data_IF_217493560132
#
_entry.id   IF_217493560132
#
_cell.length_a   1.000
_cell.length_b   1.000
_cell.length_c   1.000
_cell.angle_alpha   90.00
_cell.angle_beta   90.00
_cell.angle_gamma   90.00
#
_symmetry.space_group_name_H-M   'P 1'
#
loop_
_entity.id
_entity.type
_entity.pdbx_description
1 polymer ?
#
# COMPACT_ATOMS: atom_id res chain seq x y z
N UNK A 1 66.72 -7.53 14.50
CA UNK A 1 67.26 -7.60 13.54
C UNK A 1 66.78 -7.54 12.37
N UNK A 2 66.90 -6.02 11.95
CA UNK A 2 67.18 -4.96 11.21
C UNK A 2 66.37 -5.98 9.96
N UNK A 3 65.90 -4.60 8.69
CA UNK A 3 65.80 -3.24 8.35
C UNK A 3 64.83 -2.97 7.80
N UNK A 4 63.60 -2.26 7.92
CA UNK A 4 64.39 -0.52 6.73
C UNK A 4 64.38 -0.87 5.61
N UNK A 5 63.21 -0.16 4.85
CA UNK A 5 63.48 0.81 3.97
C UNK A 5 62.08 1.94 3.90
N UNK A 6 62.56 3.05 3.84
CA UNK A 6 61.87 4.06 3.14
C UNK A 6 61.50 4.11 2.39
N UNK A 7 60.52 4.78 1.76
CA UNK A 7 60.29 5.67 0.60
C UNK A 7 59.61 6.78 0.46
N UNK A 8 59.74 7.86 1.14
CA UNK A 8 59.68 9.28 0.58
C UNK A 8 59.45 9.78 -1.07
N UNK A 9 58.44 10.15 -1.38
CA UNK A 9 58.22 10.67 -2.63
C UNK A 9 57.63 12.57 -2.63
N UNK A 10 58.88 13.17 -2.15
CA UNK A 10 57.92 14.98 -2.47
C UNK A 10 57.91 15.23 -3.64
N UNK A 11 56.68 15.68 -3.94
CA UNK A 11 56.23 16.32 -5.30
C UNK A 11 56.31 18.27 -5.01
N UNK A 12 57.55 19.08 -5.36
CA UNK A 12 57.09 20.41 -5.25
C UNK A 12 57.90 20.86 -6.75
N UNK A 13 57.17 21.16 -7.66
CA UNK A 13 57.89 22.02 -8.57
C UNK A 13 56.59 23.06 -8.98
N UNK A 14 56.03 24.40 -8.75
CA UNK A 14 56.82 25.52 -8.85
C UNK A 14 56.39 25.74 -10.82
N UNK A 15 56.07 25.99 -10.95
CA UNK A 15 55.80 27.57 -12.08
C UNK A 15 55.18 28.78 -11.97
N UNK A 16 55.98 29.66 -11.18
CA UNK A 16 55.02 30.97 -11.90
C UNK A 16 55.21 31.44 -13.22
N UNK A 17 54.75 31.89 -13.41
CA UNK A 17 54.81 32.66 -14.74
C UNK A 17 53.25 33.98 -13.69
N UNK A 18 53.48 35.31 -13.35
CA UNK A 18 53.34 36.35 -13.71
C UNK A 18 52.79 37.05 -14.60
N UNK A 19 51.90 37.45 -15.14
CA UNK A 19 51.52 38.63 -16.18
C UNK A 19 49.96 39.76 -15.61
N UNK A 20 50.82 40.49 -15.17
CA UNK A 20 49.84 41.63 -14.97
C UNK A 20 49.19 41.95 -16.58
N UNK A 21 47.83 42.30 -15.91
CA UNK A 21 46.58 43.47 -17.08
C UNK A 21 46.26 43.94 -16.87
N UNK A 22 45.88 45.04 -16.39
CA UNK A 22 45.07 46.27 -16.22
C UNK A 22 43.15 45.98 -15.63
N UNK A 23 43.36 46.81 -14.54
CA UNK A 23 42.08 47.01 -13.74
C UNK A 23 41.32 47.98 -14.89
N UNK A 24 40.21 47.22 -15.07
CA UNK A 24 38.76 48.03 -15.55
C UNK A 24 38.01 47.80 -14.49
N UNK A 25 37.80 48.60 -13.61
CA UNK A 25 36.90 49.52 -12.66
C UNK A 25 35.59 49.56 -13.51
N UNK A 26 34.91 48.70 -13.86
CA UNK A 26 33.15 48.82 -13.84
C UNK A 26 32.23 48.72 -12.90
N UNK A 27 31.51 49.56 -13.15
CA UNK A 27 30.73 50.33 -12.19
C UNK A 27 30.01 49.34 -11.12
N UNK A 28 30.65 49.81 -9.92
CA UNK A 28 29.92 48.44 -8.74
C UNK A 28 28.32 49.10 -8.98
N UNK A 29 28.01 48.13 -9.41
CA UNK A 29 26.32 47.78 -9.29
C UNK A 29 26.60 47.16 -7.60
N UNK A 30 26.08 48.47 -6.87
CA UNK A 30 25.28 47.88 -5.40
C UNK A 30 23.92 47.48 -5.32
N UNK A 31 23.85 46.92 -6.20
CA UNK A 31 22.47 46.31 -5.93
C UNK A 31 22.58 45.08 -4.49
N UNK A 32 22.81 45.64 -3.47
CA UNK A 32 22.66 44.88 -2.14
C UNK A 32 21.03 44.62 -2.49
N UNK A 33 20.67 44.01 -3.22
CA UNK A 33 19.87 42.97 -2.97
C UNK A 33 19.51 41.83 -1.70
N UNK A 34 19.46 42.47 -0.62
CA UNK A 34 19.12 41.85 0.68
C UNK A 34 18.07 41.06 0.66
N UNK A 35 18.32 39.87 -0.16
CA UNK A 35 17.02 38.45 0.45
C UNK A 35 17.66 38.23 1.12
N UNK A 36 17.19 38.39 2.59
CA UNK A 36 16.81 37.60 3.93
C UNK A 36 17.33 36.05 3.59
N UNK A 37 18.07 35.50 3.41
CA UNK A 37 18.39 34.01 3.05
C UNK A 37 17.45 33.44 3.67
N UNK A 38 17.21 32.75 3.14
CA UNK A 38 15.59 31.65 3.46
C UNK A 38 15.97 30.82 4.67
N UNK A 39 15.12 30.60 5.89
CA UNK A 39 15.60 29.87 6.84
C UNK A 39 15.58 28.46 6.49
N UNK A 40 16.60 27.96 6.72
CA UNK A 40 17.06 26.58 6.45
C UNK A 40 15.97 25.83 6.98
N UNK A 41 15.08 25.64 8.02
CA UNK A 41 14.26 25.24 8.24
C UNK A 41 13.00 25.04 7.04
N UNK A 42 12.20 26.37 6.78
CA UNK A 42 11.55 26.31 5.97
C UNK A 42 12.12 25.46 4.00
N UNK A 43 13.28 25.65 3.85
CA UNK A 43 14.46 24.59 2.79
C UNK A 43 13.65 23.53 3.03
N UNK A 44 14.03 23.13 4.59
CA UNK A 44 13.55 21.78 4.98
C UNK A 44 12.52 21.29 4.97
N UNK A 45 11.62 22.10 4.98
CA UNK A 45 10.01 21.91 5.14
C UNK A 45 9.63 21.58 3.64
N UNK A 46 9.90 22.95 2.75
CA UNK A 46 9.96 22.88 0.95
C UNK A 46 10.14 21.11 0.46
N UNK A 47 11.24 20.97 1.05
CA UNK A 47 11.49 19.65 0.32
C UNK A 47 11.41 18.74 0.87
N UNK A 48 10.77 18.06 2.15
CA UNK A 48 9.98 17.24 2.91
C UNK A 48 8.52 17.31 1.64
N UNK A 49 7.83 18.33 1.91
CA UNK A 49 6.63 18.08 1.12
C UNK A 49 6.83 17.85 -0.36
N UNK A 50 7.76 18.51 -0.80
CA UNK A 50 8.09 17.85 -2.72
C UNK A 50 8.22 16.50 -2.64
N UNK A 51 9.30 16.25 -1.85
CA UNK A 51 9.72 14.44 -1.46
C UNK A 51 8.72 13.83 -1.36
N UNK A 52 7.72 14.02 -0.34
CA UNK A 52 6.48 13.50 -0.17
C UNK A 52 5.85 13.08 -1.37
N UNK A 53 5.37 14.18 -2.23
CA UNK A 53 4.37 13.86 -3.43
C UNK A 53 5.39 13.23 -4.94
N UNK A 54 6.44 13.47 -4.35
CA UNK A 54 7.36 13.01 -5.19
C UNK A 54 7.24 11.42 -5.18
N UNK A 55 7.55 11.17 -4.05
CA UNK A 55 7.58 9.54 -3.83
C UNK A 55 6.33 8.91 -4.02
N UNK A 56 5.21 9.84 -3.23
CA UNK A 56 3.85 8.87 -3.72
C UNK A 56 3.53 8.92 -5.04
N UNK A 57 4.09 9.60 -6.15
CA UNK A 57 3.48 9.19 -7.29
C UNK A 57 4.40 8.27 -7.97
N UNK A 58 5.96 8.29 -7.53
CA UNK A 58 7.33 6.80 -8.32
C UNK A 58 6.40 5.61 -7.93
N UNK A 59 5.71 5.56 -6.67
CA UNK A 59 5.12 4.75 -6.15
C UNK A 59 3.97 4.23 -6.69
N UNK A 60 2.87 4.60 -6.48
CA UNK A 60 1.73 4.79 -6.66
C UNK A 60 0.83 4.95 -8.47
N UNK A 61 1.39 5.97 -9.03
CA UNK A 61 0.85 6.71 -9.92
C UNK A 61 1.14 5.69 -11.14
N UNK A 62 0.04 5.17 -12.38
CA UNK A 62 0.18 4.50 -13.36
C UNK A 62 0.99 4.84 -14.80
N UNK A 63 2.04 4.38 -14.94
CA UNK A 63 2.19 4.72 -16.25
C UNK A 63 3.01 5.91 -16.56
N UNK A 64 4.46 6.07 -15.87
CA UNK A 64 5.95 7.04 -15.31
C UNK A 64 6.94 6.33 -16.67
N UNK A 65 5.99 6.63 -17.99
CA UNK A 65 6.64 6.45 -18.57
C UNK A 65 7.80 7.65 -19.39
N UNK A 66 7.49 8.49 -18.34
CA UNK A 66 8.75 9.32 -18.88
C UNK A 66 9.60 9.10 -17.87
N UNK A 67 11.06 9.49 -17.77
CA UNK A 67 12.42 9.56 -17.30
C UNK A 67 11.99 10.35 -15.99
N UNK A 68 10.96 9.99 -15.44
CA UNK A 68 10.68 10.94 -14.42
C UNK A 68 11.27 11.10 -12.98
N UNK A 69 12.43 12.28 -12.96
CA UNK A 69 13.37 11.83 -12.06
C UNK A 69 12.92 13.56 -11.13
N UNK A 70 11.99 13.17 -10.06
CA UNK A 70 11.55 14.46 -9.33
C UNK A 70 12.36 14.54 -8.79
N UNK A 71 13.54 13.86 -7.86
CA UNK A 71 14.75 14.54 -7.42
C UNK A 71 15.85 15.81 -7.70
N UNK A 72 15.61 15.75 -9.46
CA UNK A 72 16.31 16.78 -10.57
C UNK A 72 15.86 18.34 -9.81
N UNK A 73 14.86 18.55 -9.93
CA UNK A 73 14.08 20.01 -9.78
C UNK A 73 15.24 20.51 -8.70
N UNK A 74 14.73 19.96 -7.38
CA UNK A 74 15.53 20.04 -5.59
C UNK A 74 16.84 19.78 -6.32
N UNK A 75 17.34 19.10 -6.39
CA UNK A 75 18.95 18.90 -6.97
C UNK A 75 19.91 20.19 -7.48
N UNK A 76 18.97 20.60 -8.31
CA UNK A 76 19.88 21.96 -9.22
C UNK A 76 18.91 23.26 -9.27
N UNK A 77 18.16 23.15 -8.12
CA UNK A 77 17.89 25.04 -7.39
C UNK A 77 18.54 25.34 -7.29
N UNK A 78 19.19 24.92 -5.94
CA UNK A 78 20.48 26.12 -5.20
C UNK A 78 21.63 25.04 -5.04
N UNK A 79 22.28 25.11 -3.86
CA UNK A 79 23.60 24.68 -3.38
C UNK A 79 22.44 24.19 -1.81
N UNK A 80 22.03 25.34 -1.39
CA UNK A 80 21.24 25.29 -0.11
C UNK A 80 19.74 23.96 -0.28
N UNK A 81 18.97 23.90 -1.47
CA UNK A 81 18.41 23.28 -1.55
C UNK A 81 19.07 21.67 -1.61
N UNK A 82 20.20 21.30 -2.71
CA UNK A 82 20.64 20.15 -2.83
C UNK A 82 21.32 19.70 -1.17
N UNK A 83 21.85 20.48 -0.58
CA UNK A 83 22.45 20.45 0.25
C UNK A 83 21.17 19.64 1.47
N UNK A 84 20.00 19.86 1.84
CA UNK A 84 19.56 19.68 2.56
C UNK A 84 18.44 18.21 2.22
N UNK A 85 17.97 18.24 0.30
CA UNK A 85 17.83 17.33 0.00
C UNK A 85 18.21 15.92 -0.15
N UNK A 86 19.92 15.98 0.00
CA UNK A 86 20.72 14.90 -0.06
C UNK A 86 20.73 14.49 1.25
N UNK A 87 20.76 15.30 2.70
CA UNK A 87 20.73 14.97 4.01
C UNK A 87 19.30 14.12 4.24
N UNK A 88 17.86 14.68 3.68
CA UNK A 88 16.29 14.00 3.80
C UNK A 88 16.53 12.51 3.14
N UNK A 89 17.32 12.73 1.65
CA UNK A 89 17.18 11.46 1.11
C UNK A 89 18.32 9.86 1.64
N UNK A 90 18.95 10.45 2.53
CA UNK A 90 20.17 9.70 2.78
C UNK A 90 19.60 8.86 3.83
N UNK A 91 18.15 9.42 4.47
CA UNK A 91 17.63 8.72 5.23
C UNK A 91 16.55 7.52 4.55
N UNK A 92 16.15 7.36 3.52
CA UNK A 92 14.68 7.52 3.11
C UNK A 92 15.02 6.07 1.71
N UNK A 93 16.57 6.69 1.58
CA UNK A 93 17.22 5.65 0.59
C UNK A 93 17.88 4.15 1.71
N UNK A 94 18.40 5.25 2.72
CA UNK A 94 19.13 4.03 3.09
C UNK A 94 20.39 4.02 3.32
N UNK A 95 21.55 3.47 3.97
CA UNK A 95 22.67 3.44 4.17
C UNK A 95 24.04 2.55 2.56
N UNK A 96 22.70 1.82 2.27
CA UNK A 96 23.36 1.14 0.85
C UNK A 96 23.84 1.66 -0.49
N UNK A 97 22.70 3.07 -0.31
CA UNK A 97 22.74 3.97 -1.39
C UNK A 97 23.48 4.98 -0.98
N UNK A 98 24.25 5.20 -0.19
CA UNK A 98 25.41 6.56 0.39
C UNK A 98 26.95 5.87 0.03
N UNK A 99 27.48 6.83 -0.73
CA UNK A 99 28.86 6.64 -0.87
C UNK A 99 29.35 7.15 0.42
N UNK A 100 30.47 6.11 1.26
CA UNK A 100 31.04 6.44 2.31
C UNK A 100 32.35 7.04 2.11
N UNK A 101 32.62 7.07 0.76
CA UNK A 101 33.98 8.18 0.41
C UNK A 101 33.84 9.40 -0.48
N UNK A 102 32.55 9.59 -1.26
CA UNK A 102 32.25 10.62 -1.96
C UNK A 102 31.17 12.09 -1.23
N UNK A 103 31.55 12.08 0.00
CA UNK A 103 31.29 13.23 0.33
C UNK A 103 28.91 12.63 0.89
N UNK A 104 29.14 11.62 0.91
CA UNK A 104 27.17 11.65 0.81
C UNK A 104 26.43 11.06 -0.09
N UNK A 105 27.49 11.02 -1.73
CA UNK A 105 26.73 11.03 -2.37
C UNK A 105 25.65 9.48 -2.21
N UNK A 106 24.08 10.52 -3.09
CA UNK A 106 23.16 9.15 -2.96
C UNK A 106 23.45 9.01 -4.18
N UNK A 107 23.13 7.62 -4.32
CA UNK A 107 23.18 6.71 -5.30
C UNK A 107 21.61 6.47 -5.29
N UNK A 108 21.21 7.60 -6.16
CA UNK A 108 19.36 7.68 -6.14
C UNK A 108 18.69 6.60 -7.44
N UNK A 109 19.83 6.69 -7.98
CA UNK A 109 19.45 5.98 -9.48
C UNK A 109 19.18 4.84 -9.34
N UNK A 110 20.18 3.85 -8.67
CA UNK A 110 20.06 2.76 -8.51
C UNK A 110 18.22 2.78 -7.32
N UNK A 111 18.11 3.25 -6.66
CA UNK A 111 16.52 3.62 -6.17
C UNK A 111 15.38 3.41 -6.77
N UNK A 112 15.88 4.29 -7.96
CA UNK A 112 15.10 4.33 -9.04
C UNK A 112 14.66 3.43 -10.20
N UNK A 113 15.54 2.65 -9.94
CA UNK A 113 15.48 1.09 -11.45
C UNK A 113 14.88 0.42 -10.14
N UNK A 114 15.17 0.31 -8.83
CA UNK A 114 14.35 -0.65 -8.14
C UNK A 114 12.66 -0.28 -8.09
N UNK A 115 12.52 0.78 -7.70
CA UNK A 115 10.75 1.44 -7.19
C UNK A 115 10.75 0.90 -9.06
N UNK A 116 11.11 1.63 -10.13
CA UNK A 116 10.64 0.88 -11.31
C UNK A 116 10.54 -0.85 -11.62
N UNK A 117 11.22 -1.47 -11.45
CA UNK A 117 11.53 -2.75 -11.19
C UNK A 117 10.15 -3.33 -10.30
N UNK A 118 10.31 -2.65 -9.42
CA UNK A 118 8.87 -3.23 -8.99
C UNK A 118 7.72 -3.16 -9.33
N UNK A 119 7.26 -1.56 -9.76
CA UNK A 119 5.98 -0.88 -10.26
C UNK A 119 5.57 -1.97 -11.76
N UNK A 120 6.33 -2.32 -12.25
CA UNK A 120 6.20 -3.08 -13.35
C UNK A 120 6.04 -4.08 -13.10
N UNK A 121 6.73 -5.00 -12.26
CA UNK A 121 6.00 -6.44 -11.87
C UNK A 121 4.68 -6.10 -11.04
N UNK A 122 4.03 -5.07 -10.32
CA UNK A 122 2.76 -4.67 -9.81
C UNK A 122 2.08 -4.25 -11.22
N UNK A 123 2.36 -4.17 -12.36
CA UNK A 123 1.52 -3.60 -13.59
C UNK A 123 1.07 -4.69 -14.43
N UNK A 124 2.64 -5.61 -14.83
CA UNK A 124 3.11 -6.06 -15.87
C UNK A 124 2.74 -7.60 -15.17
N UNK A 125 3.14 -8.02 -14.17
CA UNK A 125 3.86 -9.54 -13.56
C UNK A 125 2.12 -10.17 -13.63
N UNK A 126 2.14 -11.50 -14.28
CA UNK A 126 0.98 -12.59 -14.05
C UNK A 126 0.41 -12.57 -12.37
N UNK A 127 -0.97 -11.71 -12.26
CA UNK A 127 -1.23 -11.83 -10.78
C UNK A 127 -1.20 -13.38 -9.83
N UNK A 128 -1.61 -14.67 -11.18
CA UNK A 128 -1.86 -15.93 -11.21
C UNK A 128 -0.92 -16.68 -10.56
N UNK A 129 0.83 -15.96 -10.39
CA UNK A 129 2.02 -16.53 -9.83
C UNK A 129 2.08 -16.43 -8.00
N UNK A 130 1.18 -15.47 -7.37
CA UNK A 130 0.85 -15.70 -6.34
C UNK A 130 0.26 -16.71 -5.37
N UNK A 131 -0.69 -17.91 -6.45
CA UNK A 131 -1.42 -18.58 -6.35
C UNK A 131 -0.46 -19.68 -6.31
N UNK A 132 0.82 -19.76 -6.82
CA UNK A 132 1.87 -20.93 -6.97
C UNK A 132 2.44 -20.62 -5.71
N UNK A 133 2.53 -22.30 -4.77
CA UNK A 133 2.96 -22.17 -3.64
C UNK A 133 4.73 -22.84 -3.56
N UNK A 134 5.45 -23.25 -4.94
CA UNK A 134 6.25 -23.31 -5.47
C UNK A 134 7.12 -22.54 -6.15
N UNK A 135 6.44 -21.58 -6.33
CA UNK A 135 7.20 -19.57 -6.75
C UNK A 135 7.76 -19.05 -5.66
N UNK A 136 8.05 -19.49 -5.06
CA UNK A 136 8.99 -18.69 -3.50
C UNK A 136 10.04 -17.76 -4.34
N UNK A 137 10.37 -18.38 -5.52
CA UNK A 137 11.44 -17.08 -6.19
C UNK A 137 10.41 -15.86 -6.61
N UNK A 138 8.83 -16.08 -7.18
CA UNK A 138 8.05 -15.11 -7.14
C UNK A 138 7.82 -14.04 -6.47
N UNK A 139 7.59 -14.67 -5.54
CA UNK A 139 7.35 -13.70 -3.92
C UNK A 139 8.72 -13.35 -3.30
N UNK A 140 9.81 -13.98 -3.51
CA UNK A 140 11.02 -13.27 -3.68
C UNK A 140 11.22 -12.04 -4.61
N UNK A 141 10.97 -12.02 -5.81
CA UNK A 141 11.04 -11.49 -6.69
C UNK A 141 10.32 -9.85 -6.50
N UNK A 142 9.23 -9.93 -5.87
CA UNK A 142 8.28 -8.88 -5.28
C UNK A 142 9.10 -7.96 -3.69
N UNK A 143 10.11 -8.38 -3.69
CA UNK A 143 10.77 -7.92 -2.29
C UNK A 143 12.02 -6.92 -3.02
N UNK A 144 12.05 -6.36 -1.85
CA UNK A 144 13.41 -5.18 -1.91
C UNK A 144 14.97 -6.02 -2.61
N UNK A 145 15.60 -6.19 -3.28
CA UNK A 145 16.96 -6.70 -2.99
C UNK A 145 17.67 -6.62 -1.69
N UNK A 146 17.57 -7.59 -0.96
CA UNK A 146 18.21 -7.66 0.34
C UNK A 146 19.33 -6.85 0.85
N UNK A 147 19.99 -6.62 0.08
CA UNK A 147 21.00 -5.49 0.53
C UNK A 147 20.72 -3.59 0.70
N UNK A 148 19.52 -3.89 0.16
CA UNK A 148 18.99 -2.13 0.46
C UNK A 148 17.82 -2.21 1.67
N UNK A 149 18.60 -1.81 3.29
CA UNK A 149 17.71 -1.11 4.11
C UNK A 149 17.36 0.13 4.08
N UNK A 150 16.28 0.25 2.78
CA UNK A 150 16.02 1.52 2.46
C UNK A 150 14.22 1.00 1.87
N UNK A 151 13.89 1.72 3.85
CA UNK A 151 12.61 2.52 3.88
C UNK A 151 11.35 2.46 2.35
N UNK A 152 11.93 3.32 1.74
CA UNK A 152 11.38 3.87 0.45
C UNK A 152 10.71 2.45 -0.46
N UNK A 153 11.70 1.59 -0.23
CA UNK A 153 12.10 0.36 -1.21
C UNK A 153 10.54 -0.71 -0.41
N UNK A 154 11.14 -1.12 0.78
CA UNK A 154 10.15 -2.25 1.09
C UNK A 154 8.81 -1.46 1.41
N UNK A 155 8.40 0.14 1.14
CA UNK A 155 6.78 0.70 0.60
C UNK A 155 6.48 0.23 -1.19
N UNK A 156 7.25 0.38 -1.65
CA UNK A 156 7.19 0.05 -3.20
C UNK A 156 6.99 -1.49 -3.20
N UNK A 157 8.08 -2.49 -2.54
CA UNK A 157 7.37 -3.89 -2.90
C UNK A 157 6.11 -4.41 -1.93
N UNK A 158 5.74 -3.70 -1.11
CA UNK A 158 4.21 -3.71 0.07
C UNK A 158 3.50 -3.21 -1.37
N UNK A 159 3.35 -2.39 -1.86
CA UNK A 159 2.45 -2.14 -2.98
C UNK A 159 2.47 -2.71 -4.38
N UNK A 160 3.54 -3.05 -4.75
CA UNK A 160 3.47 -4.66 -5.88
C UNK A 160 2.61 -5.64 -5.28
N UNK A 161 2.91 -6.23 -4.18
CA UNK A 161 2.37 -7.06 -3.61
C UNK A 161 0.52 -6.60 -3.53
N UNK A 162 0.23 -5.86 -2.81
CA UNK A 162 -1.06 -5.80 -3.01
C UNK A 162 -1.84 -5.18 -4.22
N UNK A 163 -0.71 -4.38 -5.40
CA UNK A 163 -2.05 -4.81 -6.47
C UNK A 163 -1.60 -5.87 -7.69
N UNK A 164 -0.85 -6.92 -7.26
CA UNK A 164 -1.28 -8.10 -7.74
C UNK A 164 -2.55 -9.00 -7.19
N UNK A 165 -2.02 -8.78 -5.67
CA UNK A 165 -3.45 -9.50 -4.92
C UNK A 165 -4.63 -8.56 -5.67
N UNK A 166 -4.79 -7.46 -6.03
CA UNK A 166 -5.76 -7.01 -6.32
C UNK A 166 -6.49 -7.62 -7.98
N UNK A 167 -4.81 -7.35 -8.77
CA UNK A 167 -5.61 -8.11 -10.01
C UNK A 167 -5.80 -9.24 -9.89
N UNK A 168 -5.34 -10.61 -8.98
CA UNK A 168 -5.45 -11.58 -9.15
C UNK A 168 -7.22 -11.71 -8.53
N UNK A 169 -7.97 -10.70 -7.70
CA UNK A 169 -9.37 -10.90 -7.45
C UNK A 169 -9.85 -11.10 -8.94
N UNK A 170 -9.29 -9.87 -10.27
CA UNK A 170 -10.00 -9.83 -11.24
C UNK A 170 -9.87 -11.16 -12.44
N UNK A 171 -8.87 -11.73 -11.90
CA UNK A 171 -8.32 -12.91 -12.96
C UNK A 171 -8.58 -14.22 -12.80
N UNK A 172 -8.83 -14.46 -11.64
CA UNK A 172 -8.82 -16.01 -11.27
C UNK A 172 -10.05 -16.52 -10.60
N UNK A 173 -10.74 -16.86 -11.20
CA UNK A 173 -12.76 -17.56 -11.14
C UNK A 173 -12.16 -18.13 -9.72
N UNK A 174 -11.06 -19.41 -9.91
CA UNK A 174 -11.36 -20.07 -8.62
C UNK A 174 -10.63 -19.60 -7.16
N UNK A 175 -12.14 -19.21 -6.83
CA UNK A 175 -12.21 -18.61 -5.07
C UNK A 175 -11.19 -19.17 -4.35
N UNK A 176 -11.14 -20.52 -4.37
CA UNK A 176 -10.04 -21.56 -3.23
C UNK A 176 -8.86 -21.22 -3.47
N UNK A 177 -7.93 -20.98 -4.81
CA UNK A 177 -6.82 -20.92 -4.93
C UNK A 177 -6.70 -19.53 -3.96
N UNK A 178 -7.54 -18.33 -4.85
CA UNK A 178 -7.29 -17.12 -4.47
C UNK A 178 -7.27 -16.98 -2.86
N UNK A 179 -7.59 -17.64 -2.04
CA UNK A 179 -8.01 -17.40 -0.57
C UNK A 179 -6.85 -18.10 -0.34
N UNK A 180 -6.20 -19.53 -0.81
CA UNK A 180 -4.99 -19.95 0.15
C UNK A 180 -3.98 -18.93 -0.28
N UNK A 181 -4.09 -18.12 -1.81
CA UNK A 181 -2.68 -17.25 -2.14
C UNK A 181 -2.71 -16.36 -1.08
N UNK A 182 -3.95 -15.69 -0.69
CA UNK A 182 -3.90 -14.72 -0.24
C UNK A 182 -3.78 -14.93 1.68
N UNK A 183 -4.13 -16.32 2.22
CA UNK A 183 -4.08 -16.74 3.48
C UNK A 183 -2.19 -16.83 3.40
N UNK A 184 -1.71 -17.44 2.19
CA UNK A 184 0.00 -17.56 2.11
C UNK A 184 0.84 -15.95 2.45
N UNK A 185 0.19 -15.08 1.67
CA UNK A 185 0.51 -13.53 1.26
C UNK A 185 0.53 -13.22 2.96
N UNK A 186 -0.67 -13.54 3.33
CA UNK A 186 -1.09 -12.74 4.61
C UNK A 186 -0.06 -13.25 6.00
N UNK A 187 0.48 -14.75 5.69
CA UNK A 187 1.09 -15.43 6.67
C UNK A 187 2.06 -15.50 6.34
N UNK A 188 3.12 -14.94 5.18
CA UNK A 188 4.14 -15.49 5.00
C UNK A 188 4.92 -13.69 4.75
N UNK A 189 4.22 -13.43 3.74
CA UNK A 189 4.98 -12.22 2.86
C UNK A 189 4.75 -10.62 4.04
N UNK A 190 3.57 -10.69 4.02
CA UNK A 190 3.30 -9.67 5.32
C UNK A 190 3.91 -9.40 6.20
N UNK A 191 4.16 -10.32 7.32
CA UNK A 191 4.76 -10.48 8.23
C UNK A 191 5.94 -9.53 8.06
N UNK A 192 6.90 -10.01 6.73
CA UNK A 192 8.43 -10.51 6.62
C UNK A 192 8.13 -8.74 5.86
N UNK A 193 7.51 -8.29 4.76
CA UNK A 193 7.38 -6.70 4.67
C UNK A 193 7.16 -5.86 5.14
N UNK A 194 6.31 -6.10 6.22
CA UNK A 194 5.62 -5.19 7.80
C UNK A 194 7.08 -5.26 8.45
N UNK A 195 7.49 -5.99 9.47
CA UNK A 195 8.68 -6.37 9.65
C UNK A 195 10.28 -5.21 9.31
N UNK A 196 10.03 -5.76 8.41
CA UNK A 196 11.17 -5.12 7.72
C UNK A 196 11.21 -3.30 7.32
N UNK A 197 10.08 -3.55 6.63
CA UNK A 197 9.68 -1.75 6.28
C UNK A 197 9.23 -0.97 7.97
N UNK A 198 9.37 -1.52 9.01
CA UNK A 198 8.70 -1.17 10.51
C UNK A 198 10.41 -1.01 11.04
N UNK A 199 11.22 -1.98 10.85
CA UNK A 199 12.89 -1.53 11.36
C UNK A 199 13.65 -0.72 10.79
N UNK A 200 13.18 -0.49 9.50
CA UNK A 200 14.01 0.22 8.30
C UNK A 200 13.46 1.42 8.44
N UNK A 201 12.25 1.64 9.16
CA UNK A 201 11.53 3.10 9.40
C UNK A 201 11.95 3.73 10.89
N UNK A 202 12.47 3.09 11.55
CA UNK A 202 12.74 2.95 13.14
C UNK A 202 14.03 3.73 13.17
N UNK A 203 14.93 3.84 12.18
CA UNK A 203 16.09 4.51 11.79
C UNK A 203 16.21 6.14 11.34
N UNK A 204 14.83 6.24 11.35
CA UNK A 204 14.61 7.31 10.71
C UNK A 204 14.42 9.24 11.76
N UNK A 205 14.34 10.30 11.09
CA UNK A 205 14.05 11.19 11.56
C UNK A 205 12.65 11.45 11.61
N UNK A 206 12.36 11.98 12.86
CA UNK A 206 10.67 11.58 13.18
C UNK A 206 10.00 12.48 12.10
N UNK A 207 10.70 14.25 11.79
CA UNK A 207 9.84 14.62 10.88
C UNK A 207 9.89 14.42 9.54
N UNK A 208 11.16 13.23 9.16
CA UNK A 208 11.31 12.48 7.68
C UNK A 208 10.36 11.27 7.58
N UNK A 209 10.38 10.85 8.55
CA UNK A 209 8.82 9.89 9.13
C UNK A 209 7.77 10.44 8.59
N UNK A 210 7.11 11.34 9.29
CA UNK A 210 5.82 11.84 9.60
C UNK A 210 5.76 12.10 8.21
N UNK A 211 6.56 13.13 7.40
CA UNK A 211 5.75 13.79 6.12
C UNK A 211 5.94 12.82 4.78
N UNK A 212 6.95 11.96 4.76
CA UNK A 212 7.17 10.93 3.67
C UNK A 212 6.57 9.64 3.93
N UNK A 213 7.38 8.92 5.00
CA UNK A 213 6.97 7.78 5.01
C UNK A 213 6.02 7.21 5.50
N UNK A 214 5.16 7.67 6.80
CA UNK A 214 4.03 8.09 7.43
C UNK A 214 2.40 7.40 6.43
N UNK A 215 2.57 9.02 5.30
CA UNK A 215 1.14 8.87 4.88
C UNK A 215 1.06 7.42 3.80
N UNK A 216 2.27 7.08 3.23
CA UNK A 216 2.57 6.04 2.29
C UNK A 216 2.37 4.68 2.54
N UNK A 217 2.35 4.71 3.91
CA UNK A 217 2.31 3.48 5.33
C UNK A 217 0.63 3.58 5.48
N UNK A 218 -0.01 4.69 5.47
CA UNK A 218 -1.55 4.84 6.01
C UNK A 218 -2.20 4.65 4.94
N UNK A 219 -1.51 4.66 3.73
CA UNK A 219 -2.20 4.79 2.48
C UNK A 219 -2.46 3.08 1.98
N UNK A 220 -1.32 2.54 2.30
CA UNK A 220 -1.20 1.17 2.14
C UNK A 220 -1.74 0.07 3.59
N UNK A 221 -2.19 1.08 4.00
CA UNK A 221 -2.64 -0.05 4.98
C UNK A 221 -4.19 0.25 4.66
N UNK A 222 -4.85 1.17 4.48
CA UNK A 222 -6.00 1.75 3.65
C UNK A 222 -6.36 0.40 2.94
N UNK A 223 -4.96 0.54 2.16
CA UNK A 223 -5.33 -0.16 0.93
C UNK A 223 -5.72 -2.12 1.47
N UNK A 224 -4.98 -2.25 2.02
CA UNK A 224 -5.40 -3.94 2.21
C UNK A 224 -6.28 -3.91 3.20
N UNK A 225 -6.63 -3.13 4.03
CA UNK A 225 -8.15 -3.18 4.61
C UNK A 225 -8.78 -3.15 3.38
N UNK A 226 -9.41 -2.42 2.69
CA UNK A 226 -10.10 -2.89 1.67
C UNK A 226 -10.04 -4.00 0.71
N UNK A 227 -8.26 -4.35 0.47
CA UNK A 227 -8.53 -5.97 0.11
C UNK A 227 -9.08 -6.79 1.26
N UNK A 228 -8.77 -6.63 2.38
CA UNK A 228 -9.40 -7.38 3.50
C UNK A 228 -11.32 -7.76 3.32
N UNK A 229 -11.57 -6.54 3.25
CA UNK A 229 -12.99 -6.46 2.64
C UNK A 229 -13.67 -6.74 1.75
N UNK A 230 -12.80 -6.64 0.77
CA UNK A 230 -13.77 -7.26 -0.29
C UNK A 230 -13.52 -8.80 -0.63
N UNK A 231 -12.16 -9.35 0.15
CA UNK A 231 -12.27 -10.61 0.14
C UNK A 231 -13.16 -11.42 1.00
N UNK A 232 -13.25 -11.21 2.08
CA UNK A 232 -14.47 -11.65 2.98
C UNK A 232 -15.73 -11.24 2.36
N UNK A 233 -15.76 -10.07 1.83
CA UNK A 233 -17.38 -9.98 1.15
C UNK A 233 -17.86 -10.73 0.11
N UNK A 234 -16.83 -10.82 -0.58
CA UNK A 234 -17.15 -12.28 -1.58
C UNK A 234 -17.03 -13.44 -1.12
N UNK A 235 -16.00 -13.91 0.40
CA UNK A 235 -16.27 -15.14 0.32
C UNK A 235 -17.96 -15.53 0.95
N UNK A 236 -18.11 -14.24 1.29
CA UNK A 236 -19.88 -14.57 2.02
C UNK A 236 -20.79 -14.39 0.85
N UNK A 237 -20.91 -13.86 -0.40
CA UNK A 237 -21.43 -13.35 -1.23
C UNK A 237 -21.69 -15.08 -1.56
N UNK A 238 -20.27 -15.50 -2.14
CA UNK A 238 -20.40 -16.46 -3.06
C UNK A 238 -20.74 -17.87 -1.89
N UNK A 239 -20.64 -17.71 -0.71
CA UNK A 239 -20.75 -19.41 0.53
C UNK A 239 -22.95 -19.08 0.11
N UNK A 240 -23.24 -17.48 0.13
CA UNK A 240 -24.37 -17.05 0.36
C UNK A 240 -25.79 -17.79 -1.14
N UNK A 241 -24.74 -17.41 -1.88
CA UNK A 241 -25.42 -17.62 -3.40
C UNK A 241 -25.59 -18.99 -3.73
N UNK A 242 -24.92 -19.77 -3.37
CA UNK A 242 -24.93 -21.31 -3.15
C UNK A 242 -25.78 -21.97 -2.36
N UNK A 243 -25.89 -21.50 -1.00
CA UNK A 243 -26.58 -21.78 -0.07
C UNK A 243 -28.18 -21.61 -0.23
N UNK A 244 -28.22 -20.19 0.06
CA UNK A 244 -29.82 -19.46 0.51
C UNK A 244 -30.63 -20.18 -0.72
N UNK A 245 -30.89 -20.15 -1.87
CA UNK A 245 -31.68 -20.62 -2.51
C UNK A 245 -32.16 -22.34 -2.06
N UNK A 246 -30.86 -23.40 -1.82
CA UNK A 246 -31.70 -24.38 -1.31
C UNK A 246 -31.92 -24.25 0.30
N UNK A 247 -31.58 -23.60 0.75
CA UNK A 247 -31.93 -23.35 2.23
C UNK A 247 -33.26 -22.83 2.30
N UNK A 248 -33.51 -21.80 1.58
CA UNK A 248 -34.72 -21.54 1.34
C UNK A 248 -36.21 -22.00 0.92
N UNK A 249 -35.79 -23.27 0.22
CA UNK A 249 -36.74 -24.07 -0.09
C UNK A 249 -37.12 -25.52 0.58
N UNK A 250 -36.04 -25.49 1.74
CA UNK A 250 -35.82 -26.70 2.70
C UNK A 250 -36.76 -26.41 3.98
N UNK A 251 -37.85 -27.22 3.93
CA UNK A 251 -38.77 -26.76 5.45
C UNK A 251 -38.24 -26.49 6.44
N UNK A 252 -39.38 -25.64 7.43
CA UNK A 252 -38.47 -25.08 8.57
C UNK A 252 -37.89 -26.08 9.86
N UNK A 253 -38.73 -26.99 9.56
CA UNK A 253 -38.24 -28.54 10.59
C UNK A 253 -36.89 -29.42 10.25
N UNK A 254 -36.88 -29.37 9.20
CA UNK A 254 -35.50 -29.74 8.39
C UNK A 254 -34.62 -29.17 8.83
N UNK A 255 -34.81 -27.59 8.62
CA UNK A 255 -33.58 -26.55 9.38
C UNK A 255 -33.16 -26.53 10.50
N UNK A 256 -34.17 -26.64 10.91
CA UNK A 256 -34.33 -26.67 12.76
C UNK A 256 -33.72 -28.18 12.96
N UNK A 257 -33.67 -28.98 12.46
CA UNK A 257 -32.69 -30.30 12.70
C UNK A 257 -31.59 -30.19 12.11
N UNK A 258 -30.74 -29.20 11.08
CA UNK A 258 -29.55 -28.92 10.85
C UNK A 258 -29.19 -27.75 11.24
N UNK A 259 -29.76 -27.05 12.49
CA UNK A 259 -29.26 -25.87 13.29
C UNK A 259 -27.56 -25.66 13.69
N UNK A 260 -26.93 -26.93 14.08
CA UNK A 260 -25.77 -27.13 14.06
C UNK A 260 -24.58 -26.50 12.96
N UNK A 261 -25.20 -26.62 11.37
CA UNK A 261 -23.98 -26.51 10.46
C UNK A 261 -24.58 -24.67 9.89
N UNK A 262 -25.76 -24.62 10.42
CA UNK A 262 -26.49 -23.11 10.30
C UNK A 262 -25.61 -22.09 11.43
N UNK A 263 -25.16 -22.60 12.63
CA UNK A 263 -25.01 -22.13 13.34
C UNK A 263 -23.11 -21.77 13.02
N UNK A 264 -22.58 -22.82 12.18
CA UNK A 264 -21.18 -23.29 12.42
C UNK A 264 -21.37 -21.91 11.07
N UNK A 265 -21.67 -21.83 10.33
CA UNK A 265 -21.77 -21.14 8.56
C UNK A 265 -21.40 -19.23 10.05
N UNK A 266 -22.49 -19.31 10.42
CA UNK A 266 -22.84 -17.95 11.29
C UNK A 266 -21.50 -17.78 12.36
N UNK A 267 -20.89 -18.70 12.67
CA UNK A 267 -19.88 -18.55 13.71
C UNK A 267 -18.26 -18.37 12.96
N UNK A 268 -18.76 -18.73 11.66
CA UNK A 268 -17.43 -18.24 10.67
C UNK A 268 -17.20 -17.12 9.98
N UNK A 269 -18.32 -16.99 9.50
CA UNK A 269 -18.79 -15.70 9.71
C UNK A 269 -18.03 -14.67 10.67
N UNK A 270 -18.88 -14.92 11.80
CA UNK A 270 -18.43 -13.55 12.77
C UNK A 270 -17.40 -13.72 13.16
N UNK A 271 -16.56 -14.63 12.74
CA UNK A 271 -15.16 -14.48 12.91
C UNK A 271 -14.54 -14.69 12.02
N UNK A 272 -14.48 -14.08 10.61
CA UNK A 272 -13.74 -13.35 9.99
C UNK A 272 -14.55 -11.59 10.68
N UNK A 273 -15.48 -11.12 10.56
CA UNK A 273 -15.38 -9.84 10.83
C UNK A 273 -14.67 -9.67 12.21
N UNK A 274 -14.62 -10.34 12.88
CA UNK A 274 -14.01 -10.25 14.19
C UNK A 274 -12.28 -10.15 13.86
N UNK A 275 -12.06 -11.38 13.17
CA UNK A 275 -10.52 -11.11 12.70
C UNK A 275 -10.16 -9.56 12.06
N UNK A 276 -11.21 -9.33 11.33
CA UNK A 276 -10.99 -7.80 10.51
C UNK A 276 -10.94 -7.26 11.34
N UNK A 277 -11.78 -6.70 12.36
CA UNK A 277 -11.88 -5.74 13.21
C UNK A 277 -10.70 -5.65 13.92
N UNK A 278 -9.95 -7.04 14.74
CA UNK A 278 -8.97 -7.04 15.33
C UNK A 278 -7.49 -6.50 14.55
N UNK A 279 -7.46 -6.96 13.20
CA UNK A 279 -6.54 -6.55 12.45
C UNK A 279 -6.61 -4.72 12.00
N UNK A 280 -7.57 -4.31 11.94
CA UNK A 280 -7.44 -2.22 11.62
C UNK A 280 -7.62 -2.23 13.23
N UNK A 281 -7.49 -2.82 14.40
CA UNK A 281 -7.26 -2.06 15.41
C UNK A 281 -5.43 -2.41 16.23
N UNK A 282 -5.54 -3.18 15.22
CA UNK A 282 -3.50 -3.60 15.09
C UNK A 282 -2.99 -2.49 14.00
N UNK A 283 -3.78 -2.14 13.31
CA UNK A 283 -2.78 -1.06 12.07
C UNK A 283 -3.00 0.34 13.27
N UNK A 284 -4.54 0.71 13.21
CA UNK A 284 -4.98 2.02 14.22
C UNK A 284 -3.79 2.59 14.97
N UNK A 285 -2.93 1.31 16.21
CA UNK A 285 -2.29 1.70 17.01
C UNK A 285 -0.67 2.37 16.43
N UNK A 286 -0.60 2.22 14.86
CA UNK A 286 0.33 2.75 14.68
C UNK A 286 -0.06 3.53 13.20
N UNK A 287 -0.68 3.31 12.77
CA UNK A 287 -1.13 4.42 11.55
C UNK A 287 -2.90 4.53 11.73
N UNK A 288 -2.73 6.20 10.99
CA UNK A 288 -4.47 5.98 10.40
C UNK A 288 -5.09 5.11 9.38
N UNK A 289 -6.05 4.21 9.76
CA UNK A 289 -6.28 3.48 9.11
C UNK A 289 -7.52 4.07 8.30
N UNK A 290 -7.62 4.39 6.95
CA UNK A 290 -8.79 5.10 5.93
C UNK A 290 -9.79 3.76 5.75
N UNK A 291 -11.27 3.70 6.47
CA UNK A 291 -11.86 3.02 5.61
C UNK A 291 -12.29 3.20 4.02
N UNK A 292 -11.73 2.93 2.96
CA UNK A 292 -11.84 3.25 2.03
C UNK A 292 -13.24 3.05 1.37
N UNK A 293 -13.55 3.26 0.26
CA UNK A 293 -14.94 2.82 -0.13
C UNK A 293 -14.22 1.58 -1.17
N UNK A 294 -15.72 0.49 -1.38
CA UNK A 294 -15.33 -0.41 -2.15
C UNK A 294 -15.94 0.06 -3.68
N UNK A 295 -15.27 -0.39 -4.38
CA UNK A 295 -15.72 0.04 -5.78
C UNK A 295 -16.57 -0.24 -6.23
N UNK A 296 -17.77 0.39 -7.16
CA UNK A 296 -19.14 -0.72 -7.37
C UNK A 296 -19.38 -1.48 -8.28
N UNK A 297 -18.16 -1.39 -9.24
CA UNK A 297 -18.16 -2.17 -10.47
C UNK A 297 -17.75 -3.66 -9.51
N UNK A 298 -17.01 -3.46 -8.20
CA UNK A 298 -16.70 -4.74 -7.49
C UNK A 298 -17.65 -5.44 -6.60
N UNK A 299 -18.56 -4.47 -6.42
CA UNK A 299 -19.97 -4.97 -5.49
C UNK A 299 -20.81 -5.82 -6.81
N UNK A 300 -21.03 -4.98 -7.89
CA UNK A 300 -21.50 -6.20 -8.77
C UNK A 300 -21.17 -7.04 -9.14
N UNK A 301 -19.80 -7.28 -9.35
CA UNK A 301 -19.23 -8.70 -9.67
C UNK A 301 -19.28 -10.06 -8.99
N UNK A 302 -19.79 -9.50 -7.30
CA UNK A 302 -19.23 -10.16 -6.53
C UNK A 302 -21.21 -10.61 -6.16
N UNK A 303 -21.71 -9.90 -7.05
CA UNK A 303 -23.42 -9.97 -7.06
C UNK A 303 -23.80 -9.90 -5.37
N UNK A 304 -23.51 -8.42 -4.81
CA UNK A 304 -23.99 -8.36 -2.89
C UNK A 304 -25.12 -8.37 -3.43
N UNK A 305 -25.66 -7.29 -4.13
CA UNK A 305 -27.08 -7.44 -4.22
C UNK A 305 -28.11 -8.55 -4.71
N UNK A 306 -27.60 -9.64 -5.14
CA UNK A 306 -28.55 -10.82 -5.34
C UNK A 306 -28.40 -12.08 -4.29
N UNK A 307 -27.44 -11.77 -3.30
CA UNK A 307 -27.38 -12.24 -2.18
C UNK A 307 -28.30 -11.42 -1.19
N UNK A 308 -28.53 -9.73 -1.23
CA UNK A 308 -29.26 -9.22 -0.47
C UNK A 308 -30.44 -9.50 -0.23
N UNK A 309 -30.86 -9.72 -2.02
CA UNK A 309 -32.30 -9.98 -2.11
C UNK A 309 -32.58 -11.74 -1.94
N UNK A 310 -31.67 -12.67 -2.08
CA UNK A 310 -32.31 -13.72 -0.97
C UNK A 310 -32.12 -14.08 0.45
N UNK A 311 -31.15 -12.94 0.89
CA UNK A 311 -31.18 -12.77 2.65
C UNK A 311 -32.53 -12.40 3.03
N UNK A 312 -33.58 -12.02 2.11
CA UNK A 312 -34.49 -11.07 2.46
C UNK A 312 -35.76 -12.88 2.91
N UNK A 313 -36.40 -12.16 3.70
CA UNK A 313 -37.15 -13.34 4.82
C UNK A 313 -38.32 -13.71 3.92
N UNK A 314 -38.72 -15.08 3.55
CA UNK A 314 -39.76 -15.13 3.29
C UNK A 314 -40.62 -15.03 4.63
N UNK A 315 -42.14 -14.34 4.28
CA UNK A 315 -43.45 -13.69 5.08
C UNK A 315 -43.89 -15.34 5.90
N UNK A 316 -43.38 -16.28 5.71
CA UNK A 316 -44.79 -17.17 5.56
C UNK A 316 -43.21 -17.84 6.88
N UNK A 317 -42.33 -17.70 7.30
CA UNK A 317 -41.70 -18.50 8.24
C UNK A 317 -41.79 -18.01 9.33
N UNK A 318 -41.60 -18.99 10.94
CA UNK A 318 -41.44 -19.28 11.84
C UNK A 318 -40.83 -17.63 12.55
N UNK A 319 -40.84 -17.06 13.53
CA UNK A 319 -39.64 -16.04 14.28
C UNK A 319 -38.54 -16.96 14.78
N UNK A 320 -38.46 -18.38 15.19
CA UNK A 320 -37.49 -19.01 15.56
C UNK A 320 -36.60 -19.98 14.60
N UNK A 321 -36.87 -19.60 13.42
CA UNK A 321 -36.60 -20.05 12.63
C UNK A 321 -35.13 -20.14 12.10
N UNK A 322 -34.10 -20.96 12.37
CA UNK A 322 -32.44 -20.97 11.79
C UNK A 322 -32.25 -20.39 10.63
N UNK A 323 -32.75 -20.43 9.79
CA UNK A 323 -32.89 -19.46 8.44
C UNK A 323 -32.98 -18.21 8.43
N UNK A 324 -34.05 -17.73 9.49
CA UNK A 324 -34.63 -16.60 9.55
C UNK A 324 -32.89 -15.82 10.22
N UNK A 325 -32.22 -16.23 10.91
CA UNK A 325 -31.13 -16.13 12.00
C UNK A 325 -29.93 -15.81 11.03
N UNK A 326 -29.73 -16.74 9.92
CA UNK A 326 -28.87 -16.56 9.17
C UNK A 326 -29.02 -15.67 8.04
N UNK A 327 -30.29 -15.21 7.99
CA UNK A 327 -30.68 -14.02 6.94
C UNK A 327 -30.24 -12.89 7.59
N UNK A 328 -30.68 -12.64 8.31
CA UNK A 328 -30.09 -11.42 9.40
C UNK A 328 -28.83 -11.68 9.67
N UNK A 329 -28.46 -12.18 10.35
CA UNK A 329 -26.68 -12.38 10.44
C UNK A 329 -25.90 -11.99 8.95
N UNK A 330 -26.51 -12.35 7.80
CA UNK A 330 -26.05 -12.14 6.19
C UNK A 330 -26.00 -10.90 6.43
N UNK A 331 -27.29 -9.94 6.27
CA UNK A 331 -27.57 -8.86 6.40
C UNK A 331 -26.69 -7.54 6.73
N UNK A 332 -26.90 -8.00 8.01
CA UNK A 332 -25.96 -7.13 9.20
C UNK A 332 -24.21 -7.05 8.68
N UNK A 333 -23.84 -8.38 8.82
CA UNK A 333 -22.44 -8.30 8.11
C UNK A 333 -21.67 -7.73 6.71
N UNK A 334 -23.10 -8.06 5.75
CA UNK A 334 -22.86 -7.72 4.28
C UNK A 334 -22.84 -5.96 4.55
N UNK A 335 -23.78 -5.57 5.53
CA UNK A 335 -24.09 -3.79 5.74
C UNK A 335 -22.87 -3.30 6.74
N UNK A 336 -22.25 -4.03 7.08
CA UNK A 336 -20.75 -3.78 8.15
C UNK A 336 -19.44 -3.65 7.04
N UNK A 337 -19.96 -3.72 5.87
CA UNK A 337 -18.79 -4.12 5.03
C UNK A 337 -19.03 -2.48 4.24
N UNK A 338 -19.85 -2.14 4.43
CA UNK A 338 -20.17 -0.85 3.57
C UNK A 338 -20.38 0.28 3.85
N UNK A 339 -19.41 1.44 3.17
CA UNK A 339 -20.02 2.55 3.71
C UNK A 339 -21.41 3.34 3.33
N UNK A 340 -21.74 4.41 4.46
CA UNK A 340 -23.67 4.62 4.33
C UNK A 340 -23.87 4.96 3.51
N UNK A 341 -23.22 5.39 2.23
CA UNK A 341 -24.00 6.40 1.29
C UNK A 341 -24.21 5.11 0.34
N UNK A 342 -22.92 3.75 0.33
CA UNK A 342 -23.35 2.39 -0.47
C UNK A 342 -24.65 1.99 -0.22
N UNK A 343 -24.68 2.11 1.44
CA UNK A 343 -25.72 0.98 2.37
C UNK A 343 -26.70 1.81 1.86
N UNK A 344 -27.26 3.32 1.52
CA UNK A 344 -28.37 3.60 1.04
C UNK A 344 -29.08 3.64 -0.50
N UNK A 345 -27.79 3.40 -1.05
CA UNK A 345 -28.31 3.08 -2.52
C UNK A 345 -28.49 1.80 -2.67
N UNK A 346 -27.74 0.70 -2.12
CA UNK A 346 -28.31 -0.73 -2.24
C UNK A 346 -29.52 -0.81 -1.50
N UNK A 347 -30.57 0.08 -0.18
CA UNK A 347 -31.56 -0.13 0.21
C UNK A 347 -32.75 0.16 -0.65
N UNK A 348 -32.38 1.29 -1.50
CA UNK A 348 -33.24 2.34 -2.57
C UNK A 348 -33.59 0.77 -3.83
N UNK A 349 -32.50 0.39 -3.98
CA UNK A 349 -32.31 -1.00 -5.11
C UNK A 349 -32.91 -2.18 -4.68
N UNK A 350 -33.17 -2.32 -3.31
CA UNK A 350 -34.12 -3.46 -2.77
C UNK A 350 -35.50 -2.58 -2.80
N UNK A 351 -35.80 -1.47 -2.44
CA UNK A 351 -37.12 -0.94 -2.33
C UNK A 351 -37.70 -0.91 -3.32
N UNK A 352 -36.84 -1.08 -4.78
CA UNK A 352 -37.29 -0.59 -6.13
C UNK A 352 -37.90 -2.31 -6.53
N UNK A 353 -36.79 -2.67 -6.09
CA UNK A 353 -37.15 -4.34 -6.91
C UNK A 353 -38.57 -5.43 -5.90
N UNK A 354 -38.93 -4.55 -4.67
CA UNK A 354 -40.24 -4.77 -3.99
C UNK A 354 -41.24 -4.46 -4.42
N UNK A 355 -41.06 -3.02 -4.94
CA UNK A 355 -42.36 -2.53 -5.63
C UNK A 355 -42.61 -3.80 -7.67
N UNK A 356 -41.75 -3.49 -8.00
CA UNK A 356 -41.59 -4.27 -9.24
C UNK A 356 -41.85 -6.03 -9.48
N UNK A 357 -41.74 -6.47 -8.27
CA UNK A 357 -42.02 -7.47 -8.08
C UNK A 357 -43.75 -8.15 -7.60
N UNK A 358 -44.38 -7.14 -6.99
CA UNK A 358 -45.63 -7.14 -6.36
C UNK A 358 -45.80 -8.13 -5.30
N UNK A 359 -44.33 -8.22 -4.68
CA UNK A 359 -44.50 -8.66 -3.01
C UNK A 359 -44.23 -7.40 -2.35
N UNK A 360 -46.01 -7.39 -2.12
CA UNK A 360 -46.08 -6.24 -0.78
C UNK A 360 -46.78 -6.79 0.36
#
# INVERSE_FOLDING_TARGET
MSRSVEKKMEFKSLLATDTNSDNISGPTDDRQTSTLPIPVELLHKIALVYLADAFWSLIIEPGLDKEWDPLSALLHTSFRFREVTTDILSHIVGPAFVDPGAGNRVKYHEVLVEVKRLKTLAESGDPRQLSDPELTEFATALLPLVSADAPILWRAGDFAINSLQFRLYEVDQNWASVCDATDYITAKIFPWTLRNGVLSSMRIPTPVFRAILKPIQEHFASSQYLVGRISTLRAVCDTMQRSMPILSRVPAELVLEQQHLVDQIMQWMRSMEKNMAERIKLGENAVNVQVLRIPDNILEEIKLYKVLLYSQMPQDRPDDDPFRRLCTCVQELLFCYLQDDQKETLMLRLRLEKHESGQI
#
